data_IF_977142460412
#
_entry.id   IF_977142460412
#
_cell.length_a   1.000
_cell.length_b   1.000
_cell.length_c   1.000
_cell.angle_alpha   90.00
_cell.angle_beta   90.00
_cell.angle_gamma   90.00
#
_symmetry.space_group_name_H-M   'P 1'
#
loop_
_entity.id
_entity.type
_entity.pdbx_description
1 polymer ?
#
# COMPACT_ATOMS: atom_id res chain seq x y z
N UNK A 1 -20.68 -3.64 -34.77
CA UNK A 1 -20.32 -3.89 -33.35
C UNK A 1 -18.89 -2.83 -33.29
N UNK A 2 -19.30 -2.35 -32.01
CA UNK A 2 -18.85 -1.28 -31.68
C UNK A 2 -17.68 -1.47 -30.62
N UNK A 3 -16.14 -1.46 -31.12
CA UNK A 3 -15.41 -2.02 -30.07
C UNK A 3 -15.78 -1.25 -28.62
N UNK A 4 -15.88 -2.35 -27.43
CA UNK A 4 -16.21 -1.07 -26.18
C UNK A 4 -14.86 -0.99 -25.66
N UNK A 5 -14.30 -0.48 -25.36
CA UNK A 5 -13.08 -0.02 -24.43
C UNK A 5 -13.68 -0.46 -23.15
N UNK A 6 -12.14 -1.43 -23.21
CA UNK A 6 -12.27 -1.48 -21.47
C UNK A 6 -11.01 -1.10 -21.10
N UNK A 7 -11.36 0.07 -19.53
CA UNK A 7 -10.30 0.85 -18.90
C UNK A 7 -10.08 0.02 -17.65
N UNK A 8 -8.50 0.01 -16.96
CA UNK A 8 -8.49 -0.28 -15.74
C UNK A 8 -7.32 0.49 -15.23
N UNK A 9 -7.60 0.43 -14.00
CA UNK A 9 -6.20 1.15 -13.49
C UNK A 9 -5.83 0.36 -12.22
N UNK A 10 -4.36 0.32 -12.53
CA UNK A 10 -3.30 -0.25 -11.70
C UNK A 10 -2.86 0.43 -10.86
N UNK A 11 -3.41 0.37 -9.42
CA UNK A 11 -3.02 1.06 -8.24
C UNK A 11 -1.79 0.00 -7.92
N UNK A 12 -0.27 0.46 -7.32
CA UNK A 12 0.51 -0.71 -7.45
C UNK A 12 1.66 0.20 -5.72
N UNK A 13 2.35 -0.90 -4.97
CA UNK A 13 3.62 -0.58 -4.25
C UNK A 13 4.55 -1.32 -4.76
N UNK A 14 5.87 -1.46 -4.11
CA UNK A 14 6.58 -1.90 -3.82
C UNK A 14 7.72 -1.56 -2.46
N UNK A 15 8.55 -2.41 -2.21
CA UNK A 15 10.01 -1.71 -1.72
C UNK A 15 9.43 -1.37 -0.01
N UNK A 16 7.97 -1.34 -0.12
CA UNK A 16 7.52 -1.50 1.68
C UNK A 16 8.42 -1.05 2.51
N UNK A 17 9.10 -2.06 2.60
CA UNK A 17 10.11 -2.35 3.69
C UNK A 17 10.09 -2.14 4.97
N UNK A 18 8.61 -2.77 5.04
CA UNK A 18 8.03 -2.55 6.78
C UNK A 18 7.37 -1.08 7.44
N UNK A 19 7.33 0.06 6.42
CA UNK A 19 6.65 0.89 6.38
C UNK A 19 5.29 1.01 7.01
N UNK A 20 4.86 0.72 7.93
CA UNK A 20 3.67 0.51 8.65
C UNK A 20 2.93 1.75 9.03
N UNK A 21 3.59 2.54 9.85
CA UNK A 21 3.22 3.76 10.51
C UNK A 21 3.57 4.67 9.11
N UNK A 22 3.43 6.26 9.35
CA UNK A 22 3.90 7.60 8.66
C UNK A 22 5.08 7.59 8.85
N UNK A 23 5.96 7.80 7.74
CA UNK A 23 7.71 7.96 7.74
C UNK A 23 7.75 9.87 7.43
N UNK A 24 8.77 10.04 7.85
CA UNK A 24 9.89 11.41 7.24
C UNK A 24 9.38 11.61 5.85
N UNK A 25 10.56 12.55 5.40
CA UNK A 25 10.68 12.30 3.79
C UNK A 25 11.87 11.65 3.55
N UNK A 26 12.51 10.98 4.40
CA UNK A 26 13.91 10.41 3.82
C UNK A 26 13.36 8.42 4.58
N UNK A 27 12.28 8.11 4.45
CA UNK A 27 11.45 7.06 5.19
C UNK A 27 11.86 6.89 6.18
N UNK A 28 12.21 7.77 7.12
CA UNK A 28 12.62 7.28 8.33
C UNK A 28 11.75 7.93 9.48
N UNK A 29 11.76 7.50 11.12
CA UNK A 29 10.70 7.82 11.84
C UNK A 29 10.27 9.35 11.26
N UNK A 30 9.02 9.73 11.34
CA UNK A 30 8.69 10.67 11.79
C UNK A 30 8.16 11.19 13.06
N UNK A 31 8.77 12.58 13.88
CA UNK A 31 8.67 12.81 14.38
C UNK A 31 8.23 14.36 14.64
N UNK A 32 8.40 15.02 13.37
CA UNK A 32 7.39 16.26 13.15
C UNK A 32 6.97 16.19 11.82
N UNK A 33 5.89 16.90 11.58
CA UNK A 33 5.24 17.15 9.99
C UNK A 33 5.79 17.82 9.73
N UNK A 34 6.02 17.87 8.11
CA UNK A 34 5.16 16.81 7.43
C UNK A 34 5.39 15.24 7.46
N UNK A 35 4.80 14.29 7.78
CA UNK A 35 4.36 12.77 7.69
C UNK A 35 4.11 12.19 6.20
N UNK A 36 4.76 11.13 5.77
CA UNK A 36 4.40 10.87 4.26
C UNK A 36 4.11 9.04 4.69
N UNK A 37 3.51 8.78 3.40
CA UNK A 37 3.14 7.08 3.33
C UNK A 37 2.13 6.43 4.22
N UNK A 38 2.92 5.55 5.07
CA UNK A 38 1.66 4.33 6.10
C UNK A 38 0.74 3.86 5.53
N UNK A 39 0.17 2.56 6.13
CA UNK A 39 -0.71 2.18 5.64
C UNK A 39 -2.07 2.65 5.46
N UNK A 40 -2.54 3.10 6.82
CA UNK A 40 -3.17 3.84 7.19
C UNK A 40 -4.08 5.70 6.03
N UNK A 41 -2.80 6.07 5.75
CA UNK A 41 -2.90 7.24 4.70
C UNK A 41 -3.17 6.27 3.42
N UNK A 42 -2.42 5.23 2.61
CA UNK A 42 -2.43 4.85 1.76
C UNK A 42 -3.84 3.92 1.63
N UNK A 43 -4.71 3.29 2.46
CA UNK A 43 -5.84 2.82 2.52
C UNK A 43 -6.80 4.08 2.43
N UNK A 44 -6.83 4.67 2.67
CA UNK A 44 -7.27 6.22 2.46
C UNK A 44 -7.63 6.31 0.79
N UNK A 45 -6.30 6.48 0.74
CA UNK A 45 -6.32 6.74 -1.28
C UNK A 45 -6.75 5.21 -2.36
N UNK A 46 -6.41 4.73 -1.76
CA UNK A 46 -7.14 2.93 -2.92
C UNK A 46 -8.75 3.41 -2.69
N UNK A 47 -9.08 3.73 -1.29
CA UNK A 47 -10.23 3.81 -0.97
C UNK A 47 -11.60 4.45 -1.80
N UNK A 48 -10.39 5.71 -2.25
CA UNK A 48 -10.74 7.17 -3.01
C UNK A 48 -11.12 6.49 -4.00
N UNK A 49 -10.01 5.94 -5.04
CA UNK A 49 -9.51 5.20 -6.23
C UNK A 49 -10.76 4.24 -6.51
N UNK A 50 -10.91 3.91 -5.51
CA UNK A 50 -11.85 2.35 -5.51
C UNK A 50 -13.69 3.09 -5.76
N UNK A 51 -13.41 4.08 -5.00
CA UNK A 51 -14.93 4.80 -5.27
C UNK A 51 -15.71 5.68 -6.35
N UNK A 52 -14.28 5.81 -7.34
CA UNK A 52 -14.52 6.47 -8.37
C UNK A 52 -14.47 5.94 -9.93
N UNK A 53 -13.26 4.80 -9.49
CA UNK A 53 -12.76 3.58 -10.64
C UNK A 53 -13.88 2.78 -10.57
N UNK A 54 -14.24 1.93 -11.95
CA UNK A 54 -15.04 1.11 -11.94
C UNK A 54 -14.05 -0.65 -12.34
N UNK A 55 -13.00 -0.22 -12.92
CA UNK A 55 -11.98 -1.30 -12.12
C UNK A 55 -10.71 -0.97 -11.97
N UNK A 56 -10.70 -1.69 -11.36
CA UNK A 56 -9.32 -1.34 -10.25
C UNK A 56 -9.05 -2.81 -10.05
N UNK A 57 -7.52 -2.43 -9.93
CA UNK A 57 -6.64 -3.85 -9.39
C UNK A 57 -5.09 -3.13 -8.12
N UNK A 58 -5.12 -3.55 -7.15
CA UNK A 58 -4.24 -2.96 -6.23
C UNK A 58 -2.86 -4.10 -6.32
N UNK A 59 -1.92 -4.01 -6.55
CA UNK A 59 -0.68 -4.57 -7.34
C UNK A 59 0.55 -4.62 -5.98
N UNK A 60 1.41 -5.68 -5.36
CA UNK A 60 2.27 -4.88 -4.86
C UNK A 60 3.19 -5.65 -5.50
N UNK A 61 4.64 -5.32 -6.16
CA UNK A 61 5.46 -5.99 -6.42
C UNK A 61 6.80 -6.78 -5.74
N UNK A 62 6.91 -6.78 -4.72
CA UNK A 62 7.89 -7.38 -3.72
C UNK A 62 8.10 -6.79 -2.68
N UNK A 63 9.30 -7.25 -1.50
CA UNK A 63 9.61 -6.48 -0.49
C UNK A 63 8.74 -5.46 0.80
N UNK A 64 7.83 -6.10 0.79
CA UNK A 64 6.97 -5.61 1.82
C UNK A 64 7.50 -5.86 3.40
N UNK A 65 8.66 -7.55 2.94
CA UNK A 65 9.21 -7.64 4.68
C UNK A 65 10.71 -6.93 4.76
N UNK A 66 11.06 -7.26 6.03
CA UNK A 66 12.41 -6.41 6.17
C UNK A 66 12.21 -4.46 6.49
N UNK A 67 12.80 -4.14 7.25
CA UNK A 67 13.38 -2.62 6.91
C UNK A 67 12.96 -2.33 8.65
N UNK A 68 12.16 -2.05 9.51
CA UNK A 68 11.73 -1.37 10.50
C UNK A 68 11.55 -2.73 12.13
N UNK A 69 11.10 -2.13 12.97
CA UNK A 69 11.47 -3.34 14.14
C UNK A 69 9.48 -4.06 14.25
N UNK A 70 8.64 -3.71 13.27
CA UNK A 70 7.44 -4.12 12.92
C UNK A 70 7.85 -5.09 12.21
N UNK A 71 8.38 -5.62 11.39
CA UNK A 71 8.88 -6.94 10.70
C UNK A 71 9.98 -7.55 11.55
N UNK A 72 10.44 -6.90 12.69
CA UNK A 72 11.62 -7.43 13.79
C UNK A 72 10.48 -8.24 14.55
N UNK A 73 9.27 -7.84 15.02
CA UNK A 73 8.52 -8.75 16.12
C UNK A 73 7.58 -9.49 15.64
N UNK A 74 6.82 -8.35 14.04
CA UNK A 74 5.79 -9.34 13.90
C UNK A 74 6.19 -10.96 12.49
N UNK A 75 7.15 -10.55 11.91
CA UNK A 75 7.84 -11.89 11.26
C UNK A 75 7.43 -11.71 10.18
N UNK A 76 6.62 -10.51 9.53
CA UNK A 76 5.82 -10.83 8.31
C UNK A 76 4.00 -10.78 8.40
N UNK A 77 3.38 -10.78 9.48
CA UNK A 77 2.47 -11.31 10.22
C UNK A 77 2.00 -9.96 10.07
N UNK A 78 2.25 -8.44 10.23
CA UNK A 78 2.09 -7.60 10.02
C UNK A 78 1.81 -7.05 8.23
N UNK A 79 2.75 -7.35 7.32
CA UNK A 79 2.67 -7.37 6.15
C UNK A 79 1.38 -8.24 5.58
N UNK A 80 0.62 -9.69 5.92
CA UNK A 80 -0.38 -9.69 5.43
C UNK A 80 -1.72 -9.47 6.39
N UNK A 81 -1.58 -8.96 7.51
CA UNK A 81 -2.89 -8.65 8.76
C UNK A 81 -3.42 -6.47 7.49
N UNK A 82 -2.13 -6.26 7.02
CA UNK A 82 -2.67 -4.97 6.52
C UNK A 82 -3.06 -5.15 5.13
N UNK A 83 -1.99 -6.05 3.99
CA UNK A 83 -2.17 -6.36 2.87
C UNK A 83 -3.83 -6.96 2.71
N UNK A 84 -4.26 -7.86 3.56
CA UNK A 84 -5.63 -8.27 3.47
C UNK A 84 -6.47 -6.62 4.09
N UNK A 85 -6.38 -6.35 4.48
CA UNK A 85 -7.52 -5.10 5.01
C UNK A 85 -7.19 -4.16 3.87
N UNK A 86 -6.25 -4.40 3.56
CA UNK A 86 -6.18 -3.03 2.09
C UNK A 86 -6.81 -3.40 0.94
N UNK A 87 -6.97 -5.06 0.96
CA UNK A 87 -7.43 -6.01 -0.29
C UNK A 87 -6.99 -5.68 -1.60
N UNK A 88 -5.39 -5.89 -1.18
CA UNK A 88 -4.13 -6.34 -2.07
C UNK A 88 -4.96 -7.58 -3.03
N UNK A 89 -5.07 -7.34 -4.22
CA UNK A 89 -5.36 -8.33 -5.13
C UNK A 89 -4.18 -9.49 -5.95
N UNK A 90 -3.28 -8.86 -5.64
CA UNK A 90 -2.02 -9.59 -5.99
C UNK A 90 -0.56 -9.00 -5.73
N UNK A 91 0.23 -10.09 -5.05
CA UNK A 91 1.52 -9.91 -4.35
C UNK A 91 2.81 -10.62 -5.25
#
# INVERSE_FOLDING_TARGET
>A
MGLTEFELTLLHTNDVHARVEETNKDSGKCTKPPCFAGVARRFTKIKEVRSKEKNVLLLDAGDQFQGTVWFNYYKGAEAAHFMNRLGYDAM
#
